data_IF_615884222134
#
_entry.id   IF_615884222134
#
_cell.length_a   1.000
_cell.length_b   1.000
_cell.length_c   1.000
_cell.angle_alpha   90.00
_cell.angle_beta   90.00
_cell.angle_gamma   90.00
#
_symmetry.space_group_name_H-M   'P 1'
#
loop_
_entity.id
_entity.type
_entity.pdbx_description
1 polymer ?
#
# COMPACT_ATOMS: atom_id res chain seq x y z
N UNK A 1 15.83 -6.52 -15.35
CA UNK A 1 14.44 -5.98 -14.13
C UNK A 1 15.26 -4.25 -13.72
N UNK A 2 13.92 -3.46 -14.07
CA UNK A 2 14.41 -2.17 -13.53
C UNK A 2 14.66 -2.35 -12.02
N UNK A 3 15.52 -1.80 -11.15
CA UNK A 3 15.39 -1.90 -9.91
C UNK A 3 14.83 -0.81 -8.92
N UNK A 4 14.16 -0.99 -7.98
CA UNK A 4 13.33 0.00 -7.34
C UNK A 4 14.14 1.00 -6.88
N UNK A 5 14.01 2.53 -7.25
CA UNK A 5 14.78 3.21 -6.48
C UNK A 5 14.96 3.52 -5.12
N UNK A 6 15.82 3.79 -4.55
CA UNK A 6 16.20 3.98 -2.81
C UNK A 6 15.35 5.28 -2.20
N UNK A 7 15.04 4.30 -0.80
CA UNK A 7 14.72 5.03 0.01
C UNK A 7 15.30 5.95 0.79
N UNK A 8 15.12 7.75 0.40
CA UNK A 8 16.45 8.31 0.94
C UNK A 8 15.68 9.36 1.80
N UNK A 9 16.60 9.14 3.45
CA UNK A 9 15.66 10.38 4.56
C UNK A 9 16.24 11.85 4.02
N UNK A 10 15.85 12.76 5.22
CA UNK A 10 15.83 14.24 4.70
C UNK A 10 17.15 14.67 4.86
N UNK A 11 18.64 13.73 5.67
CA UNK A 11 19.79 14.04 6.05
C UNK A 11 20.86 12.61 4.86
N UNK A 12 19.87 12.48 4.33
CA UNK A 12 20.94 11.57 2.96
C UNK A 12 21.06 10.17 3.17
N UNK A 13 20.97 8.92 4.24
CA UNK A 13 20.99 8.25 4.60
C UNK A 13 19.49 7.47 3.43
N UNK A 14 20.45 6.25 2.52
CA UNK A 14 20.00 5.83 1.65
C UNK A 14 19.54 4.34 1.40
N UNK A 15 18.56 3.95 1.55
CA UNK A 15 17.77 2.38 1.76
C UNK A 15 17.34 1.56 0.61
N UNK A 16 18.33 0.67 0.22
CA UNK A 16 17.22 -0.13 -0.61
C UNK A 16 16.42 -1.30 0.05
N UNK A 17 15.35 -0.97 -1.23
CA UNK A 17 13.81 -1.71 -0.80
C UNK A 17 14.09 -2.89 -0.59
N UNK A 18 14.00 -4.43 0.14
CA UNK A 18 14.55 -5.43 -0.15
C UNK A 18 12.70 -6.02 -0.56
N UNK A 19 11.75 -5.53 0.13
CA UNK A 19 10.53 -6.67 0.60
C UNK A 19 9.52 -5.96 1.33
N UNK A 20 8.48 -5.45 0.38
CA UNK A 20 7.62 -5.04 0.89
C UNK A 20 6.07 -5.74 0.64
N UNK A 21 5.56 -6.18 1.90
CA UNK A 21 4.36 -6.92 2.10
C UNK A 21 3.21 -6.48 2.74
N UNK A 22 1.72 -6.19 1.95
CA UNK A 22 0.54 -5.78 1.95
C UNK A 22 -0.77 -6.48 2.74
N UNK A 23 -1.18 -7.30 3.58
CA UNK A 23 -2.50 -8.04 3.87
C UNK A 23 -3.14 -7.08 4.05
N UNK A 24 -4.33 -7.61 3.11
CA UNK A 24 -5.16 -6.51 2.88
C UNK A 24 -6.93 -7.48 3.58
N UNK A 25 -7.68 -7.22 4.68
CA UNK A 25 -9.18 -7.58 4.81
C UNK A 25 -9.97 -7.35 3.78
N UNK A 26 -10.42 -5.95 3.38
CA UNK A 26 -11.19 -5.51 2.12
C UNK A 26 -10.81 -4.28 1.07
N UNK A 27 -11.14 -4.30 0.02
CA UNK A 27 -10.34 -3.80 -0.48
C UNK A 27 -12.18 -2.50 -1.23
N UNK A 28 -12.07 -1.02 -1.22
CA UNK A 28 -13.28 -0.79 -1.42
C UNK A 28 -12.96 0.48 -2.67
N UNK A 29 -13.99 0.48 -3.57
CA UNK A 29 -13.88 1.04 -4.74
C UNK A 29 -14.52 2.33 -4.92
N UNK A 30 -14.78 3.50 -4.68
CA UNK A 30 -15.81 4.90 -5.02
C UNK A 30 -15.92 4.56 -6.61
N UNK A 31 -17.13 4.63 -7.12
CA UNK A 31 -17.57 4.73 -8.00
C UNK A 31 -17.50 6.53 -8.50
N UNK A 32 -16.65 6.27 -9.73
CA UNK A 32 -17.51 8.15 -10.29
C UNK A 32 -18.56 9.00 -10.21
N UNK A 33 -18.61 10.27 -9.92
CA UNK A 33 -19.54 11.07 -10.30
C UNK A 33 -20.50 10.48 -11.01
N UNK A 34 -21.43 10.45 -10.99
CA UNK A 34 -23.25 10.23 -11.34
C UNK A 34 -22.99 8.69 -11.67
N UNK A 35 -22.43 7.65 -11.26
CA UNK A 35 -22.14 6.34 -11.28
C UNK A 35 -22.81 5.58 -10.57
N UNK A 36 -23.51 4.60 -10.52
CA UNK A 36 -24.49 4.13 -9.31
C UNK A 36 -24.19 2.07 -9.64
N UNK A 37 -24.47 1.84 -8.59
CA UNK A 37 -24.52 0.11 -8.51
C UNK A 37 -25.20 -0.68 -9.60
N UNK A 38 -26.06 -0.47 -10.24
CA UNK A 38 -26.85 -0.42 -11.62
C UNK A 38 -25.70 -0.32 -12.69
N UNK A 39 -25.05 0.89 -12.93
CA UNK A 39 -23.90 0.83 -14.12
C UNK A 39 -23.14 -0.25 -14.25
N UNK A 40 -22.53 -1.21 -13.27
CA UNK A 40 -21.47 -2.04 -12.77
C UNK A 40 -22.02 -3.37 -12.61
N UNK A 41 -23.55 -3.79 -12.36
CA UNK A 41 -23.97 -4.85 -12.08
C UNK A 41 -24.00 -5.81 -12.49
N UNK A 42 -24.14 -6.21 -13.94
CA UNK A 42 -24.02 -6.69 -14.85
C UNK A 42 -22.51 -7.86 -15.27
N UNK A 43 -21.46 -6.55 -14.68
CA UNK A 43 -19.70 -6.68 -14.52
C UNK A 43 -19.60 -7.22 -13.45
N UNK A 44 -20.21 -7.46 -12.27
CA UNK A 44 -19.43 -7.65 -11.05
C UNK A 44 -19.56 -9.12 -11.06
N UNK A 45 -18.18 -9.70 -10.60
CA UNK A 45 -17.89 -10.93 -10.39
C UNK A 45 -18.04 -11.30 -8.92
N UNK A 46 -18.27 -12.55 -9.02
CA UNK A 46 -18.60 -13.54 -7.67
C UNK A 46 -17.97 -12.86 -6.36
N UNK A 47 -18.77 -12.60 -5.68
CA UNK A 47 -18.15 -12.10 -4.44
C UNK A 47 -17.98 -10.35 -4.39
N UNK A 48 -18.20 -9.65 -5.09
CA UNK A 48 -18.24 -8.19 -5.70
C UNK A 48 -19.25 -8.13 -5.20
N UNK A 49 -19.45 -6.77 -3.34
CA UNK A 49 -20.48 -6.52 -3.77
C UNK A 49 -20.85 -5.06 -3.99
N UNK A 50 -21.69 -4.36 -4.10
CA UNK A 50 -21.97 -3.00 -4.50
C UNK A 50 -23.00 -2.40 -3.92
N UNK A 51 -22.80 -1.23 -3.11
CA UNK A 51 -23.97 -0.71 -2.16
C UNK A 51 -23.97 0.92 -2.86
N UNK A 52 -25.11 1.24 -3.33
CA UNK A 52 -25.51 2.78 -3.30
C UNK A 52 -25.47 3.71 -2.51
N UNK A 53 -24.84 4.79 -2.55
CA UNK A 53 -24.75 5.54 -1.46
C UNK A 53 -25.98 6.61 -1.29
N UNK A 54 -26.32 6.53 -0.20
CA UNK A 54 -27.22 7.87 0.42
C UNK A 54 -26.73 9.40 -0.33
N UNK A 55 -28.39 9.68 0.02
CA UNK A 55 -27.83 11.16 -0.46
C UNK A 55 -26.76 11.67 -0.15
N UNK A 56 -26.18 12.32 -2.10
CA UNK A 56 -25.29 12.93 -2.20
C UNK A 56 -24.24 12.70 -2.20
N UNK A 57 -23.91 11.19 -1.53
CA UNK A 57 -22.38 10.09 -1.69
C UNK A 57 -22.39 9.71 -2.91
N UNK A 58 -21.04 8.70 -2.99
CA UNK A 58 -21.00 7.84 -4.29
C UNK A 58 -21.00 6.52 -3.79
N UNK A 59 -21.24 5.88 -4.92
CA UNK A 59 -21.87 4.51 -4.70
C UNK A 59 -20.52 3.67 -4.27
N UNK A 60 -20.39 2.50 -3.94
CA UNK A 60 -19.04 2.23 -3.39
C UNK A 60 -19.03 0.14 -4.21
N UNK A 61 -17.67 0.02 -4.65
CA UNK A 61 -17.58 -1.61 -4.82
C UNK A 61 -16.75 -1.95 -3.34
N UNK A 62 -17.37 -3.14 -3.15
CA UNK A 62 -16.67 -3.68 -1.91
C UNK A 62 -16.15 -4.81 -2.88
N UNK A 63 -14.84 -5.81 -2.14
CA UNK A 63 -13.97 -6.79 -2.81
C UNK A 63 -13.60 -7.12 -1.35
N UNK A 64 -14.48 -8.81 -0.92
CA UNK A 64 -14.11 -8.69 0.48
C UNK A 64 -12.66 -9.84 0.13
N UNK A 65 -11.60 -9.49 1.31
CA UNK A 65 -10.54 -10.83 1.45
C UNK A 65 -10.47 -11.35 2.40
N UNK A 66 -9.43 -12.17 2.72
CA UNK A 66 -8.13 -11.54 2.96
C UNK A 66 -6.98 -11.46 1.19
N UNK A 67 -6.83 -10.71 1.19
CA UNK A 67 -5.46 -10.85 -0.23
C UNK A 67 -3.77 -9.84 0.51
N UNK A 68 -2.87 -10.88 0.22
CA UNK A 68 -1.58 -10.61 0.11
C UNK A 68 -1.04 -10.29 -0.81
N UNK A 69 -0.63 -8.66 -1.53
CA UNK A 69 -0.28 -8.24 -1.99
C UNK A 69 1.74 -8.46 -1.62
N UNK A 70 2.89 -9.04 -2.64
CA UNK A 70 4.11 -8.54 -2.82
C UNK A 70 3.81 -7.08 -3.54
N UNK A 71 4.15 -5.91 -2.62
CA UNK A 71 4.30 -4.84 -3.37
C UNK A 71 5.63 -4.67 -4.24
N UNK A 72 6.82 -5.06 -4.00
CA UNK A 72 8.16 -5.09 -4.95
C UNK A 72 7.79 -5.44 -6.17
N UNK A 73 7.15 -6.23 -6.22
CA UNK A 73 6.90 -7.33 -7.65
C UNK A 73 5.81 -6.57 -8.06
N UNK A 74 4.74 -6.20 -7.33
CA UNK A 74 3.44 -5.82 -8.03
C UNK A 74 2.56 -6.56 -8.06
N UNK A 75 2.91 -7.73 -7.41
CA UNK A 75 2.06 -9.53 -7.46
C UNK A 75 1.09 -9.58 -6.46
N UNK A 76 -0.01 -10.18 -6.83
CA UNK A 76 -1.17 -10.69 -5.85
C UNK A 76 -0.27 -12.02 -5.13
N UNK A 77 -0.07 -12.24 -4.28
CA UNK A 77 0.50 -13.77 -3.49
C UNK A 77 -0.78 -14.76 -3.47
N UNK A 78 -1.74 -14.03 -2.90
CA UNK A 78 -2.72 -14.77 -2.28
C UNK A 78 -4.39 -14.54 -1.70
N UNK A 79 -5.21 -14.85 -2.26
CA UNK A 79 -6.45 -14.51 -1.84
C UNK A 79 -7.66 -15.90 -1.14
N UNK A 80 -8.07 -15.22 -0.17
CA UNK A 80 -8.63 -16.23 0.77
C UNK A 80 -7.67 -16.92 1.24
N UNK A 81 -6.80 -17.11 1.58
CA UNK A 81 -6.09 -17.92 1.88
C UNK A 81 -5.25 -19.01 0.51
N UNK A 82 -5.77 -19.13 -0.33
CA UNK A 82 -4.96 -20.06 -1.45
C UNK A 82 -3.93 -18.89 -2.41
N UNK A 83 -3.18 -19.70 -2.24
CA UNK A 83 -2.39 -18.74 -3.44
C UNK A 83 -2.09 -18.59 -4.96
N UNK A 84 -1.96 -17.76 -5.61
CA UNK A 84 -2.17 -17.57 -6.56
C UNK A 84 -1.48 -18.13 -7.33
N UNK A 85 -1.48 -19.04 -8.32
CA UNK A 85 -0.35 -19.21 -9.55
C UNK A 85 -0.52 -18.40 -10.32
N UNK A 86 0.58 -18.25 -11.50
CA UNK A 86 0.81 -17.32 -12.56
C UNK A 86 0.27 -18.11 -13.43
N UNK A 87 0.19 -19.05 -13.34
CA UNK A 87 -0.61 -19.62 -15.11
C UNK A 87 -2.50 -19.88 -14.42
N UNK A 88 -3.31 -19.58 -13.46
CA UNK A 88 -4.63 -19.58 -13.26
C UNK A 88 -5.08 -18.71 -13.42
N UNK A 89 -5.72 -17.68 -14.58
CA UNK A 89 -6.11 -16.47 -14.64
C UNK A 89 -8.01 -16.52 -13.86
N UNK A 90 -8.15 -17.90 -12.78
CA UNK A 90 -9.52 -17.85 -12.25
C UNK A 90 -9.51 -17.07 -10.90
N UNK A 91 -7.77 -16.87 -10.10
CA UNK A 91 -7.71 -16.50 -9.37
C UNK A 91 -7.55 -15.31 -8.82
N UNK A 92 -7.62 -14.28 -9.94
CA UNK A 92 -6.90 -13.04 -10.35
C UNK A 92 -8.17 -12.17 -9.69
N UNK A 93 -7.34 -10.74 -9.02
CA UNK A 93 -8.63 -9.88 -8.47
C UNK A 93 -9.26 -9.09 -9.50
N UNK A 94 -10.25 -9.58 -10.01
CA UNK A 94 -11.32 -8.94 -10.94
C UNK A 94 -11.74 -7.73 -10.22
N UNK A 95 -11.46 -6.68 -10.89
CA UNK A 95 -12.32 -5.10 -10.76
C UNK A 95 -13.11 -4.89 -11.78
N UNK A 96 -14.58 -4.34 -11.76
CA UNK A 96 -15.35 -4.44 -13.34
C UNK A 96 -14.74 -3.04 -13.76
N UNK A 97 -14.95 -2.86 -15.28
CA UNK A 97 -15.37 -2.07 -15.80
C UNK A 97 -15.86 -0.47 -14.99
N UNK A 98 -14.99 0.39 -15.27
CA UNK A 98 -15.50 1.50 -14.60
C UNK A 98 -15.31 2.89 -14.89
N UNK A 99 -15.40 3.84 -13.63
CA UNK A 99 -15.43 4.98 -13.41
C UNK A 99 -15.03 5.29 -11.84
N UNK A 100 -13.52 5.14 -11.52
CA UNK A 100 -13.43 5.44 -10.34
C UNK A 100 -12.74 6.84 -10.03
N UNK A 101 -13.53 6.95 -8.53
CA UNK A 101 -13.02 8.48 -7.63
C UNK A 101 -11.65 7.56 -6.79
N UNK A 102 -12.17 7.02 -6.22
CA UNK A 102 -11.08 6.66 -5.28
C UNK A 102 -11.01 4.74 -4.79
N UNK A 103 -10.14 4.32 -4.37
CA UNK A 103 -9.62 3.20 -3.84
C UNK A 103 -9.09 3.49 -2.33
N UNK A 104 -10.09 2.35 -1.23
CA UNK A 104 -9.55 2.04 0.25
C UNK A 104 -9.52 1.25 0.32
N UNK A 105 -8.40 0.71 1.08
CA UNK A 105 -8.40 -0.78 1.50
C UNK A 105 -8.25 -0.60 3.45
N UNK A 106 -8.14 -1.87 4.27
CA UNK A 106 -8.25 -2.16 5.04
C UNK A 106 -7.11 -2.68 5.18
N UNK A 107 -6.09 -3.10 6.04
CA UNK A 107 -4.79 -3.67 6.41
C UNK A 107 -5.56 -4.62 7.76
N UNK A 108 -5.23 -6.07 6.87
CA UNK A 108 -5.17 -7.47 7.96
C UNK A 108 -3.86 -7.87 8.36
N UNK A 109 -4.26 -8.56 9.26
CA UNK A 109 -2.88 -9.13 10.28
C UNK A 109 -2.09 -10.13 8.89
N UNK A 110 -0.93 -10.28 8.63
CA UNK A 110 -0.67 -10.87 8.02
C UNK A 110 -0.18 -12.46 8.56
N UNK A 111 -0.22 -13.35 7.39
CA UNK A 111 -0.20 -14.43 8.10
C UNK A 111 0.76 -14.81 8.61
N UNK A 112 1.94 -14.38 8.64
CA UNK A 112 2.87 -15.14 9.78
C UNK A 112 2.93 -13.79 11.14
N UNK A 113 1.75 -13.64 11.29
CA UNK A 113 1.88 -12.92 12.29
C UNK A 113 2.22 -11.38 12.53
N UNK A 114 1.22 -10.02 12.65
CA UNK A 114 1.72 -8.94 13.03
C UNK A 114 1.02 -7.79 12.61
N UNK A 115 1.77 -6.94 11.95
CA UNK A 115 1.34 -5.75 11.21
C UNK A 115 0.73 -5.58 9.72
N UNK A 116 0.04 -5.25 9.29
CA UNK A 116 -1.05 -5.56 8.03
C UNK A 116 -0.34 -4.87 6.49
N UNK A 117 0.77 -3.77 6.92
CA UNK A 117 1.99 -3.59 5.80
C UNK A 117 3.05 -4.00 6.63
N UNK A 118 4.28 -4.54 5.74
CA UNK A 118 5.45 -4.25 6.55
C UNK A 118 6.31 -4.16 5.09
N UNK A 119 7.30 -3.26 5.16
CA UNK A 119 8.39 -3.07 4.56
C UNK A 119 9.61 -2.86 5.09
N UNK A 120 10.67 -4.11 4.87
CA UNK A 120 11.86 -4.18 5.01
C UNK A 120 13.42 -3.41 3.80
N UNK A 121 13.96 -2.62 4.30
CA UNK A 121 14.71 -2.00 3.85
C UNK A 121 16.57 -2.42 4.46
N UNK A 122 17.58 -2.36 3.05
CA UNK A 122 18.83 -2.40 3.78
C UNK A 122 19.57 -1.16 3.46
N UNK A 123 20.80 -1.14 4.35
CA UNK A 123 21.69 0.23 4.25
C UNK A 123 23.05 -0.66 4.32
N UNK A 124 24.19 -0.34 3.77
CA UNK A 124 25.30 -0.82 4.27
C UNK A 124 26.23 0.41 4.49
N UNK A 125 26.73 0.58 5.65
CA UNK A 125 27.28 1.58 6.48
C UNK A 125 28.32 1.12 7.66
N UNK A 126 29.28 1.83 7.36
CA UNK A 126 30.75 1.89 8.29
C UNK A 126 31.23 -0.12 8.29
N UNK A 127 31.13 -0.76 7.21
CA UNK A 127 31.24 -2.03 7.39
C UNK A 127 29.90 -2.78 7.72
N UNK A 128 29.09 -2.41 8.02
CA UNK A 128 27.80 -3.30 8.94
C UNK A 128 26.59 -2.93 8.23
N UNK A 129 25.65 -3.88 7.81
CA UNK A 129 24.39 -4.36 7.00
C UNK A 129 23.48 -3.40 8.15
N UNK A 130 22.64 -2.64 7.53
CA UNK A 130 21.70 -2.33 8.86
C UNK A 130 20.81 -2.36 8.09
N UNK A 131 19.26 -2.50 9.11
CA UNK A 131 18.06 -2.87 8.18
C UNK A 131 16.80 -2.13 8.86
N UNK A 132 16.13 -1.52 7.73
CA UNK A 132 15.11 -0.80 8.88
C UNK A 132 13.38 -1.63 8.52
N UNK A 133 12.73 -1.12 9.17
CA UNK A 133 11.10 -2.16 9.27
C UNK A 133 10.25 -0.78 9.51
N UNK A 134 9.47 -0.52 7.96
CA UNK A 134 8.33 0.02 8.12
C UNK A 134 7.07 -0.45 8.26
N UNK A 135 6.35 -0.08 9.43
CA UNK A 135 5.08 -0.92 9.31
C UNK A 135 3.83 -0.35 9.51
N UNK A 136 2.77 -0.85 9.24
CA UNK A 136 1.23 -0.36 9.63
C UNK A 136 0.65 -0.97 9.90
N UNK A 137 0.20 -0.81 11.62
CA UNK A 137 -0.80 -2.03 11.87
C UNK A 137 -1.81 -2.59 11.10
N UNK A 138 -2.10 -3.81 11.58
CA UNK A 138 -3.58 -4.12 11.34
C UNK A 138 -4.76 -3.85 11.53
N UNK A 139 -5.96 -3.52 11.09
CA UNK A 139 -7.50 -2.76 10.96
C UNK A 139 -6.94 -1.06 10.86
N UNK A 140 -6.14 -0.98 10.44
CA UNK A 140 -5.49 0.57 9.63
C UNK A 140 -6.26 0.60 8.52
N UNK A 141 -6.74 2.15 7.79
CA UNK A 141 -7.28 2.20 6.69
C UNK A 141 -6.46 3.06 6.06
N UNK A 142 -6.14 2.85 4.11
CA UNK A 142 -5.56 3.23 3.93
C UNK A 142 -6.25 3.93 2.62
N UNK A 143 -6.14 5.13 1.91
CA UNK A 143 -6.62 5.18 0.73
C UNK A 143 -6.27 6.26 -0.24
N UNK A 144 -6.45 6.20 -1.88
CA UNK A 144 -5.83 7.32 -2.48
C UNK A 144 -7.17 7.60 -3.60
N UNK A 145 -6.90 9.09 -3.45
CA UNK A 145 -8.09 9.67 -4.75
C UNK A 145 -7.37 9.49 -5.57
N UNK A 146 -7.57 10.02 -6.72
CA UNK A 146 -7.86 9.92 -8.11
C UNK A 146 -7.94 11.34 -8.78
N UNK A 147 -6.26 11.38 -9.33
CA UNK A 147 -5.72 12.78 -9.88
C UNK A 147 -7.30 12.92 -10.91
N UNK A 148 -7.12 11.65 -11.63
CA UNK A 148 -8.08 12.13 -13.14
C UNK A 148 -9.57 11.65 -12.31
N UNK A 149 -10.96 12.89 -12.38
CA UNK A 149 -11.93 12.77 -11.90
C UNK A 149 -12.54 11.57 -12.89
N UNK A 150 -12.26 11.21 -14.15
CA UNK A 150 -13.05 10.02 -14.84
C UNK A 150 -11.75 8.99 -14.81
N UNK A 151 -11.22 8.80 -14.03
CA UNK A 151 -10.55 7.07 -14.45
C UNK A 151 -11.10 6.20 -14.69
N UNK A 152 -10.89 6.05 -15.91
CA UNK A 152 -11.55 4.83 -16.43
C UNK A 152 -10.57 3.83 -16.56
N UNK A 153 -11.06 2.48 -15.92
CA UNK A 153 -11.01 0.73 -16.32
C UNK A 153 -11.45 0.76 -17.68
N UNK A 154 -11.09 -0.13 -18.19
CA UNK A 154 -11.49 -0.60 -19.21
C UNK A 154 -11.35 -2.16 -19.47
N UNK A 155 -12.71 -2.69 -19.99
CA UNK A 155 -12.60 -4.41 -20.14
C UNK A 155 -11.13 -4.77 -20.62
N UNK A 156 -10.54 -5.91 -20.18
CA UNK A 156 -9.22 -6.14 -20.32
C UNK A 156 -8.08 -5.13 -19.58
N UNK A 157 -8.50 -4.03 -18.90
CA UNK A 157 -7.81 -2.90 -18.06
C UNK A 157 -6.99 -3.45 -17.02
N UNK A 158 -6.51 -2.79 -16.31
CA UNK A 158 -6.12 -2.66 -14.60
C UNK A 158 -6.07 -1.69 -13.88
N UNK A 159 -6.47 -1.56 -13.15
CA UNK A 159 -6.07 -0.23 -11.67
C UNK A 159 -4.92 -0.65 -11.13
N UNK A 160 -4.17 0.06 -11.16
CA UNK A 160 -2.79 0.25 -10.36
C UNK A 160 -3.02 1.47 -9.35
N UNK A 161 -2.54 0.91 -8.05
CA UNK A 161 -1.86 1.18 -6.69
C UNK A 161 -0.56 1.72 -6.82
N UNK A 162 0.03 3.17 -6.93
CA UNK A 162 1.02 3.44 -6.76
C UNK A 162 1.65 4.14 -5.29
N UNK A 163 2.38 3.35 -4.18
CA UNK A 163 3.10 3.71 -3.25
C UNK A 163 4.49 4.30 -3.27
N UNK A 164 4.56 5.62 -3.54
CA UNK A 164 5.66 6.23 -4.17
C UNK A 164 6.42 6.11 -2.77
N UNK A 165 7.65 5.22 -2.61
CA UNK A 165 8.92 4.64 -1.33
C UNK A 165 9.53 6.16 -1.32
N UNK A 166 9.71 6.92 -2.47
CA UNK A 166 10.65 8.25 -2.13
C UNK A 166 10.25 8.52 -1.36
N UNK A 167 8.98 8.60 -1.14
CA UNK A 167 8.72 9.41 -0.04
C UNK A 167 8.32 9.15 1.45
N UNK A 168 8.59 7.81 1.89
CA UNK A 168 8.07 7.36 3.00
C UNK A 168 8.83 8.21 4.32
N UNK A 169 9.62 7.76 3.56
CA UNK A 169 10.73 8.68 4.93
C UNK A 169 11.66 9.85 4.73
N UNK A 170 11.23 10.68 3.66
CA UNK A 170 11.64 11.87 2.91
C UNK A 170 11.98 12.88 3.99
N UNK A 171 11.37 13.35 5.15
CA UNK A 171 11.26 14.40 5.78
C UNK A 171 11.70 13.85 7.22
N UNK A 172 12.39 12.68 7.26
CA UNK A 172 13.17 12.12 8.54
C UNK A 172 14.35 12.45 8.45
N UNK A 173 15.31 13.10 9.75
CA UNK A 173 16.77 13.24 9.61
C UNK A 173 16.96 12.37 10.39
N UNK A 174 16.75 10.58 9.65
CA UNK A 174 17.25 9.48 10.22
C UNK A 174 19.03 9.43 10.60
N UNK A 175 19.86 10.18 9.59
CA UNK A 175 21.34 10.09 10.19
C UNK A 175 21.69 11.14 11.85
N UNK A 176 20.89 12.09 12.05
CA UNK A 176 21.32 13.00 12.93
C UNK A 176 20.75 12.51 14.07
N UNK A 177 18.87 11.38 14.21
CA UNK A 177 18.91 10.88 14.86
C UNK A 177 19.45 10.14 15.44
N UNK A 178 19.96 9.18 14.57
CA UNK A 178 20.57 7.69 15.04
C UNK A 178 22.05 8.50 15.39
N UNK A 179 22.97 9.52 15.33
CA UNK A 179 24.04 10.13 15.83
C UNK A 179 23.43 10.85 17.37
N UNK A 180 22.53 11.16 17.61
CA UNK A 180 22.25 11.85 18.79
C UNK A 180 21.85 10.78 19.27
N UNK A 181 21.46 9.33 19.16
CA UNK A 181 20.98 8.34 20.48
C UNK A 181 19.32 8.74 20.48
N UNK A 182 18.69 9.81 19.51
CA UNK A 182 17.22 9.10 19.75
C UNK A 182 16.60 8.11 18.59
N UNK A 183 17.53 7.81 17.61
CA UNK A 183 17.46 6.57 17.14
C UNK A 183 18.20 5.50 17.18
N UNK A 184 17.82 4.39 18.10
CA UNK A 184 18.63 3.22 18.21
C UNK A 184 18.74 2.09 17.64
N UNK A 185 19.72 1.61 16.92
CA UNK A 185 19.83 0.29 16.36
C UNK A 185 19.90 -1.06 17.51
N UNK A 186 18.97 -1.63 17.04
CA UNK A 186 19.19 -2.33 18.01
C UNK A 186 18.93 -3.90 16.89
N UNK A 187 20.34 -4.94 17.06
CA UNK A 187 20.43 -6.59 16.62
C UNK A 187 20.56 -5.72 15.11
N UNK A 188 20.93 -4.80 14.73
CA UNK A 188 21.13 -3.78 13.47
C UNK A 188 19.85 -3.93 12.50
N UNK A 189 18.78 -3.75 13.29
CA UNK A 189 17.72 -2.96 13.17
C UNK A 189 17.01 -2.04 13.25
N UNK A 190 16.67 -0.57 12.82
CA UNK A 190 16.36 0.75 12.79
C UNK A 190 14.92 0.26 13.45
N UNK A 191 13.98 1.14 14.48
CA UNK A 191 13.05 0.88 14.48
C UNK A 191 12.48 2.67 14.65
N UNK A 192 11.58 2.98 13.81
CA UNK A 192 10.88 4.02 13.49
C UNK A 192 9.98 4.97 14.93
N UNK A 193 9.51 3.45 15.07
CA UNK A 193 8.78 3.62 16.59
C UNK A 193 9.33 3.60 17.84
N UNK A 194 10.48 3.13 17.93
CA UNK A 194 11.34 2.97 19.10
C UNK A 194 12.14 4.50 19.65
N UNK A 195 12.06 5.22 18.18
CA UNK A 195 12.46 6.41 18.34
C UNK A 195 12.20 7.77 19.41
N UNK A 196 13.34 8.84 19.66
CA UNK A 196 13.10 9.06 20.94
C UNK A 196 13.27 10.55 20.66
N UNK A 197 13.49 11.51 21.64
CA UNK A 197 14.03 13.08 21.76
C UNK A 197 13.17 13.77 20.58
N UNK A 198 13.86 14.60 20.10
CA UNK A 198 14.03 15.31 18.56
C UNK A 198 13.27 14.35 17.36
N UNK A 199 13.55 13.15 17.41
CA UNK A 199 12.64 12.31 16.79
C UNK A 199 11.96 11.22 16.92
N UNK A 200 11.19 11.57 18.05
CA UNK A 200 9.84 10.61 18.62
C UNK A 200 8.36 11.19 17.21
N UNK A 201 8.14 9.97 17.26
CA UNK A 201 7.11 9.78 15.94
C UNK A 201 7.54 9.88 14.59
N UNK A 202 8.20 9.41 14.52
CA UNK A 202 8.79 9.09 13.55
C UNK A 202 8.13 7.98 12.50
N UNK A 203 7.44 7.06 13.01
CA UNK A 203 7.29 6.11 12.48
C UNK A 203 5.60 6.70 12.13
N UNK A 204 4.94 7.46 12.63
CA UNK A 204 3.72 7.95 12.77
C UNK A 204 3.55 9.18 11.51
N UNK A 205 4.87 9.81 11.17
CA UNK A 205 5.58 10.52 10.24
C UNK A 205 5.33 9.59 8.81
N UNK A 206 6.13 8.94 9.03
CA UNK A 206 6.17 7.42 7.83
C UNK A 206 5.02 7.06 7.82
N UNK A 207 3.90 6.36 8.46
CA UNK A 207 2.90 6.01 8.28
C UNK A 207 1.86 7.40 7.27
N UNK A 208 1.87 8.05 8.17
CA UNK A 208 1.33 9.35 7.46
C UNK A 208 2.00 9.92 5.87
N UNK A 209 3.03 9.72 5.75
CA UNK A 209 3.90 9.87 4.01
C UNK A 209 3.15 8.68 3.29
N UNK A 210 2.92 7.57 3.81
CA UNK A 210 3.02 6.22 3.30
C UNK A 210 0.69 6.38 2.76
N UNK A 211 0.45 7.36 3.80
CA UNK A 211 -1.19 7.51 3.54
C UNK A 211 -1.22 8.43 2.21
N UNK A 212 -0.11 9.67 1.99
CA UNK A 212 -0.02 11.17 1.64
C UNK A 212 0.13 10.93 0.22
N UNK A 213 1.35 10.43 0.32
CA UNK A 213 2.10 10.11 -1.18
C UNK A 213 1.88 8.79 -1.98
N UNK A 214 0.77 7.95 -1.92
CA UNK A 214 0.56 6.64 -3.07
C UNK A 214 -0.30 7.75 -4.18
N UNK A 215 -1.46 6.57 -4.59
CA UNK A 215 -2.18 7.14 -5.80
C UNK A 215 -2.91 6.11 -6.18
N UNK A 216 -3.56 6.75 -7.50
CA UNK A 216 -4.52 5.22 -8.24
C UNK A 216 -4.00 5.77 -9.82
N UNK A 217 -3.68 4.87 -10.87
CA UNK A 217 -4.01 5.20 -12.38
C UNK A 217 -4.47 4.16 -12.77
N UNK A 218 -4.89 3.92 -13.90
CA UNK A 218 -5.92 2.77 -14.96
C UNK A 218 -4.73 2.77 -16.09
N UNK A 219 -4.40 1.43 -16.48
CA UNK A 219 -3.71 0.97 -17.72
C UNK A 219 -4.73 -0.07 -18.66
N UNK A 220 -5.10 1.02 -19.70
CA UNK A 220 -5.67 -0.02 -21.08
C UNK A 220 -4.33 -1.13 -21.67
N UNK A 221 -4.75 -2.51 -21.97
CA UNK A 221 -3.86 -2.96 -22.89
C UNK A 221 -4.00 -3.11 -23.97
#
# INVERSE_FOLDING_TARGET
QPTLPDIVSSDGLSFHLDQAYASLADIRLTLGTGRTCADVKDSLASGVGCEDAADGERSVLSLAGPFVFDLVHGTLVSVNGKQVSEDEDEDALEIPPGIYASIRFRFDTLVSGGEGFRARTRLFKDSKEWSMELTVPAGETLGFESTNPMLAVKEGGSLQVTFRQEKWIKDLPLASCYQQGDLTLADSVLSLDAARGECQGAGDRMRTNLRTHGGMSARSF
#
